data_IF_661287501354
#
_entry.id   IF_661287501354
#
_cell.length_a   1.000
_cell.length_b   1.000
_cell.length_c   1.000
_cell.angle_alpha   90.00
_cell.angle_beta   90.00
_cell.angle_gamma   90.00
#
_symmetry.space_group_name_H-M   'P 1'
#
loop_
_entity.id
_entity.type
_entity.pdbx_description
1 polymer ?
#
# COMPACT_ATOMS: atom_id res chain seq x y z
N UNK A 1 44.14 33.33 -18.94
CA UNK A 1 44.16 31.28 -20.16
C UNK A 1 44.31 30.66 -19.00
N UNK A 2 43.88 29.70 -18.90
CA UNK A 2 43.90 28.66 -18.06
C UNK A 2 45.36 27.37 -18.15
N UNK A 3 46.11 27.40 -19.78
CA UNK A 3 46.94 26.28 -20.10
C UNK A 3 47.97 27.33 -19.96
N UNK A 4 49.17 27.49 -19.35
CA UNK A 4 50.52 27.84 -19.96
C UNK A 4 51.52 27.77 -19.89
N UNK A 5 52.99 27.97 -20.32
CA UNK A 5 53.96 27.24 -20.32
C UNK A 5 54.80 28.00 -19.20
N UNK A 6 55.66 26.78 -18.44
CA UNK A 6 56.48 26.99 -17.37
C UNK A 6 58.33 27.69 -17.74
N UNK A 7 58.90 28.28 -17.21
CA UNK A 7 60.33 28.28 -17.18
C UNK A 7 60.98 26.90 -17.28
N UNK A 8 60.21 25.87 -17.00
CA UNK A 8 60.95 24.82 -16.90
C UNK A 8 60.54 24.16 -18.07
N UNK A 9 59.96 24.20 -19.15
CA UNK A 9 59.97 23.83 -20.44
C UNK A 9 58.18 23.14 -20.27
N UNK A 10 57.90 22.49 -19.26
CA UNK A 10 56.49 22.22 -18.25
C UNK A 10 55.37 23.03 -18.98
N UNK A 11 54.08 22.69 -19.32
CA UNK A 11 52.51 23.05 -19.63
C UNK A 11 52.09 23.35 -18.30
N UNK A 12 51.29 23.97 -17.34
CA UNK A 12 50.32 23.89 -16.63
C UNK A 12 49.17 23.94 -16.93
N UNK A 13 47.99 23.20 -16.85
CA UNK A 13 46.71 23.47 -16.11
C UNK A 13 46.73 24.10 -15.03
N UNK A 14 45.55 25.53 -15.02
CA UNK A 14 45.63 25.92 -13.99
C UNK A 14 44.15 26.99 -13.69
N UNK A 15 42.90 25.83 -13.68
CA UNK A 15 41.97 26.50 -14.03
C UNK A 15 40.70 26.03 -12.46
N UNK A 16 39.08 26.55 -12.50
CA UNK A 16 38.20 26.52 -11.47
C UNK A 16 37.51 25.79 -12.42
N UNK A 17 36.68 24.57 -11.54
CA UNK A 17 35.88 23.73 -12.29
C UNK A 17 34.23 24.31 -12.63
N UNK A 18 34.23 25.59 -11.94
CA UNK A 18 33.02 26.10 -12.12
C UNK A 18 33.44 27.89 -12.60
N UNK A 19 32.33 28.54 -13.18
CA UNK A 19 32.81 30.09 -13.30
C UNK A 19 32.79 30.68 -12.16
N UNK A 20 33.23 31.56 -11.88
CA UNK A 20 33.42 32.19 -10.68
C UNK A 20 32.34 33.28 -10.42
N UNK A 21 32.04 33.48 -11.36
CA UNK A 21 30.38 34.62 -11.97
C UNK A 21 29.10 34.08 -11.44
N UNK A 22 29.08 32.60 -11.07
CA UNK A 22 28.03 32.15 -10.30
C UNK A 22 27.78 32.12 -9.36
N UNK A 23 28.40 32.46 -8.13
CA UNK A 23 28.48 32.81 -7.07
C UNK A 23 28.76 31.13 -5.90
N UNK A 24 29.38 30.32 -6.62
CA UNK A 24 29.51 28.54 -6.27
C UNK A 24 31.28 28.66 -6.29
N UNK A 25 31.54 28.34 -5.41
CA UNK A 25 33.29 28.12 -5.14
C UNK A 25 33.66 26.91 -5.92
N UNK A 26 34.00 27.12 -7.33
CA UNK A 26 34.56 25.84 -7.94
C UNK A 26 35.86 25.57 -7.37
N UNK A 27 36.41 23.96 -7.23
CA UNK A 27 37.60 23.22 -7.12
C UNK A 27 38.62 24.12 -7.65
N UNK A 28 39.48 24.67 -7.19
CA UNK A 28 40.82 24.61 -7.98
C UNK A 28 41.78 23.99 -8.43
N UNK A 29 42.23 22.93 -9.88
CA UNK A 29 42.81 22.42 -10.06
C UNK A 29 43.83 22.86 -10.53
N UNK A 30 44.95 22.13 -10.37
CA UNK A 30 46.47 22.17 -10.91
C UNK A 30 47.47 21.01 -11.45
N UNK A 31 47.68 20.99 -12.61
CA UNK A 31 48.31 20.08 -12.77
C UNK A 31 49.51 20.43 -13.92
N UNK A 32 50.61 19.28 -13.91
CA UNK A 32 51.65 19.80 -14.90
C UNK A 32 51.86 18.88 -16.03
N UNK A 33 51.87 19.14 -17.22
CA UNK A 33 52.18 18.53 -18.12
C UNK A 33 53.26 18.52 -19.00
N UNK A 34 53.87 17.06 -19.79
CA UNK A 34 55.26 17.75 -20.87
C UNK A 34 54.63 18.55 -21.96
N UNK A 35 53.67 18.84 -22.22
CA UNK A 35 53.06 19.18 -23.89
C UNK A 35 51.94 19.71 -23.66
N UNK A 36 51.37 21.07 -24.68
CA UNK A 36 50.25 21.77 -24.75
C UNK A 36 49.26 21.12 -25.18
N UNK A 37 49.43 20.05 -25.26
CA UNK A 37 48.09 19.06 -25.94
C UNK A 37 47.39 18.51 -25.38
N UNK A 38 48.43 18.11 -23.81
CA UNK A 38 48.26 16.70 -23.12
C UNK A 38 47.32 17.50 -21.97
N UNK A 39 47.86 18.98 -21.68
CA UNK A 39 47.35 20.10 -20.77
C UNK A 39 45.54 20.54 -21.29
N UNK A 40 46.19 20.88 -22.65
CA UNK A 40 44.64 21.21 -22.81
C UNK A 40 43.59 20.14 -22.95
N UNK A 41 43.68 18.64 -23.19
CA UNK A 41 43.20 17.57 -23.15
C UNK A 41 42.51 17.48 -21.98
N UNK A 42 43.51 17.51 -20.65
CA UNK A 42 43.06 17.29 -19.38
C UNK A 42 42.20 18.25 -18.90
N UNK A 43 41.98 19.33 -19.22
CA UNK A 43 41.11 20.70 -18.96
C UNK A 43 39.81 20.51 -19.77
N UNK A 44 40.04 20.40 -20.96
CA UNK A 44 38.64 19.85 -21.89
C UNK A 44 38.20 18.44 -21.06
N UNK A 45 38.56 17.38 -20.94
CA UNK A 45 38.01 16.30 -20.31
C UNK A 45 37.51 16.86 -18.47
N UNK A 46 38.45 17.80 -17.99
CA UNK A 46 37.34 17.69 -16.40
C UNK A 46 36.63 18.42 -16.57
N UNK A 47 36.52 19.63 -17.67
CA UNK A 47 35.48 20.47 -18.31
C UNK A 47 34.23 19.78 -18.60
N UNK A 48 33.91 18.49 -19.35
CA UNK A 48 32.90 18.23 -20.16
C UNK A 48 32.74 17.00 -18.52
N UNK A 49 33.44 16.39 -17.86
CA UNK A 49 33.13 15.98 -16.79
C UNK A 49 32.37 16.53 -15.80
N UNK A 50 32.31 17.68 -15.71
CA UNK A 50 31.74 18.73 -14.81
C UNK A 50 30.33 18.65 -15.45
N UNK A 51 30.02 19.22 -16.59
CA UNK A 51 29.23 19.60 -17.39
C UNK A 51 28.69 18.27 -17.62
N UNK A 52 28.90 17.03 -18.37
CA UNK A 52 28.09 15.97 -17.90
C UNK A 52 27.57 15.19 -16.89
N UNK A 53 28.01 16.17 -15.84
CA UNK A 53 27.37 15.95 -14.29
C UNK A 53 27.32 16.98 -13.21
N UNK A 54 26.60 17.78 -13.85
CA UNK A 54 26.47 19.20 -12.85
C UNK A 54 25.80 19.14 -11.79
N UNK A 55 25.89 17.31 -11.27
CA UNK A 55 25.69 17.98 -9.64
C UNK A 55 27.03 17.26 -8.86
N UNK A 56 28.07 17.11 -9.33
CA UNK A 56 29.64 16.89 -8.84
C UNK A 56 30.08 18.36 -8.48
N UNK A 57 29.02 19.46 -8.43
CA UNK A 57 29.79 20.70 -7.58
C UNK A 57 28.73 21.20 -6.36
N UNK A 58 28.10 19.76 -6.28
CA UNK A 58 26.99 20.13 -5.08
C UNK A 58 27.97 19.28 -3.84
N UNK A 59 28.25 19.73 -2.86
CA UNK A 59 29.28 18.31 -1.94
C UNK A 59 28.55 17.08 -1.90
N UNK A 60 28.79 16.31 -1.61
CA UNK A 60 28.72 15.07 -1.47
C UNK A 60 27.14 14.42 -0.04
N UNK A 61 26.02 14.90 -0.78
CA UNK A 61 24.77 14.65 0.08
C UNK A 61 25.11 14.02 1.48
N UNK A 62 25.42 14.59 2.47
CA UNK A 62 25.42 14.44 3.91
C UNK A 62 23.99 13.97 5.07
N UNK A 63 23.01 14.18 4.16
CA UNK A 63 21.57 14.19 5.16
C UNK A 63 21.79 12.72 5.14
N UNK A 64 21.11 12.17 6.09
CA UNK A 64 20.87 10.82 6.73
C UNK A 64 19.55 9.95 6.34
N UNK A 65 19.32 8.77 5.78
CA UNK A 65 18.14 8.49 5.60
C UNK A 65 16.45 9.03 5.77
N UNK A 66 17.24 8.88 7.46
CA UNK A 66 16.16 9.53 8.13
C UNK A 66 15.42 10.74 7.74
N UNK A 67 16.54 11.88 7.39
CA UNK A 67 15.77 13.42 6.89
C UNK A 67 15.33 13.31 5.41
N UNK A 68 15.55 12.57 4.68
CA UNK A 68 14.94 12.17 3.50
C UNK A 68 13.73 11.57 3.86
N UNK A 69 13.41 10.51 4.85
CA UNK A 69 12.03 10.28 5.11
C UNK A 69 10.99 11.41 5.81
N UNK A 70 11.79 12.05 6.63
CA UNK A 70 11.24 13.35 7.32
C UNK A 70 10.80 14.37 6.15
N UNK A 71 11.97 14.40 5.25
CA UNK A 71 11.57 15.67 3.82
C UNK A 71 10.45 15.23 3.04
N UNK A 72 10.47 13.68 2.75
CA UNK A 72 9.10 12.66 2.01
C UNK A 72 7.68 13.06 2.66
N UNK A 73 7.66 12.72 4.11
CA UNK A 73 6.54 12.77 4.84
C UNK A 73 5.82 14.41 4.93
N UNK A 74 6.70 15.22 4.77
CA UNK A 74 6.23 17.26 5.31
C UNK A 74 5.89 17.37 3.94
N UNK A 75 6.50 16.92 2.56
CA UNK A 75 6.35 17.14 1.40
C UNK A 75 5.12 16.56 0.86
N UNK A 76 4.88 15.20 1.21
CA UNK A 76 3.81 14.29 0.36
C UNK A 76 3.05 13.23 1.68
N UNK A 77 3.82 12.46 2.54
CA UNK A 77 3.32 11.85 3.31
C UNK A 77 2.27 11.78 3.83
N UNK A 78 2.43 13.50 4.24
CA UNK A 78 1.43 13.98 5.70
C UNK A 78 -0.10 13.85 4.55
N UNK A 79 -0.19 14.02 2.99
CA UNK A 79 -1.66 13.79 2.51
C UNK A 79 -2.23 12.36 2.86
N UNK A 80 -1.58 11.99 3.09
CA UNK A 80 -2.05 10.12 2.87
C UNK A 80 -2.48 9.71 4.32
N UNK A 81 -3.25 8.75 4.09
CA UNK A 81 -4.53 8.40 5.25
C UNK A 81 -3.23 7.70 6.17
N UNK A 82 -2.31 6.85 5.36
CA UNK A 82 -1.33 6.31 6.59
C UNK A 82 -0.59 6.75 6.55
N UNK A 83 0.30 7.39 5.97
CA UNK A 83 1.53 8.35 6.13
C UNK A 83 2.62 8.35 7.43
N UNK A 84 1.51 8.79 8.56
CA UNK A 84 2.48 8.81 9.67
C UNK A 84 2.96 7.61 9.95
N UNK A 85 2.06 6.31 9.52
CA UNK A 85 2.08 4.78 10.12
C UNK A 85 3.96 4.34 9.05
N UNK A 86 3.96 4.72 7.79
CA UNK A 86 4.77 5.18 6.78
C UNK A 86 6.26 5.51 7.01
N UNK A 87 6.07 6.27 7.57
CA UNK A 87 6.61 7.26 8.28
C UNK A 87 7.67 6.59 9.67
N UNK A 88 7.06 6.03 10.70
CA UNK A 88 7.48 5.85 11.44
C UNK A 88 8.11 3.96 11.01
N UNK A 89 7.31 3.67 10.36
CA UNK A 89 8.19 2.54 9.64
C UNK A 89 9.46 2.70 9.03
N UNK A 90 9.46 3.55 8.13
CA UNK A 90 10.66 3.70 7.55
C UNK A 90 12.24 4.37 8.44
N UNK A 91 11.48 5.38 9.72
CA UNK A 91 12.67 5.43 10.69
C UNK A 91 12.68 4.25 11.43
N UNK A 92 11.97 3.40 11.58
CA UNK A 92 12.75 2.30 12.44
C UNK A 92 13.66 1.74 11.82
N UNK A 93 13.37 1.24 10.28
CA UNK A 93 14.16 0.85 9.41
C UNK A 93 15.08 1.37 9.12
N UNK A 94 15.02 2.85 9.14
CA UNK A 94 16.52 3.28 8.99
C UNK A 94 17.59 3.29 10.50
N UNK A 95 16.84 3.16 11.63
CA UNK A 95 17.60 3.06 12.80
C UNK A 95 18.02 1.25 12.92
N UNK A 96 17.53 0.17 12.64
CA UNK A 96 18.21 -0.97 12.49
C UNK A 96 18.91 -1.25 10.90
N UNK A 97 19.36 -0.13 10.26
CA UNK A 97 20.18 -0.17 9.17
C UNK A 97 21.19 0.30 9.49
N UNK A 98 21.59 1.49 10.80
CA UNK A 98 22.43 1.63 11.55
C UNK A 98 22.35 3.34 11.46
N UNK A 99 21.14 3.92 10.75
CA UNK A 99 21.03 5.47 10.67
C UNK A 99 21.83 5.96 9.34
N UNK A 100 22.12 4.87 8.88
CA UNK A 100 22.96 5.39 7.11
C UNK A 100 23.01 6.93 6.65
N UNK A 101 23.99 7.63 6.07
CA UNK A 101 23.73 8.47 5.06
C UNK A 101 22.87 8.31 4.47
N UNK A 102 22.12 9.28 3.36
CA UNK A 102 21.12 8.56 1.70
C UNK A 102 21.91 8.34 1.04
N UNK A 103 23.35 9.01 0.66
CA UNK A 103 24.38 8.61 -0.40
C UNK A 103 25.22 6.64 -0.28
N UNK A 104 24.81 6.34 1.31
CA UNK A 104 25.24 4.81 1.24
C UNK A 104 23.91 3.98 1.19
N UNK A 105 22.54 4.80 1.68
CA UNK A 105 21.70 3.46 1.31
C UNK A 105 21.34 2.52 -0.10
N UNK A 106 21.95 1.60 0.10
CA UNK A 106 21.87 1.02 -1.60
C UNK A 106 21.29 0.15 -1.53
N UNK A 107 21.21 -0.60 -2.70
CA UNK A 107 20.05 -1.96 -2.86
C UNK A 107 21.30 -3.23 -2.05
N UNK A 108 22.38 -3.05 -1.79
CA UNK A 108 22.74 -4.04 -0.83
C UNK A 108 22.86 -3.47 1.09
N UNK A 109 22.76 -2.59 1.19
CA UNK A 109 22.22 -2.32 2.39
C UNK A 109 20.76 -3.05 2.97
N UNK A 110 20.00 -2.37 1.68
CA UNK A 110 18.18 -2.50 1.94
C UNK A 110 18.36 -4.17 2.11
N UNK A 111 18.52 -4.77 0.81
CA UNK A 111 18.58 -6.52 1.07
C UNK A 111 19.12 -7.24 2.01
N UNK A 112 20.36 -6.41 2.30
CA UNK A 112 20.99 -6.99 3.92
C UNK A 112 20.18 -6.61 5.69
N UNK A 113 19.26 -5.88 5.49
CA UNK A 113 18.41 -5.60 5.95
C UNK A 113 17.48 -6.35 5.99
N UNK A 114 16.76 -6.48 4.58
CA UNK A 114 15.77 -7.49 4.51
C UNK A 114 15.54 -8.66 4.99
N UNK A 115 17.06 -9.45 4.38
CA UNK A 115 17.09 -10.73 5.46
C UNK A 115 17.51 -10.69 6.79
N UNK A 116 17.57 -9.97 7.76
CA UNK A 116 18.05 -10.08 8.82
C UNK A 116 16.30 -9.92 9.29
N UNK A 117 15.58 -9.08 8.91
CA UNK A 117 14.03 -8.57 9.13
C UNK A 117 13.03 -10.12 9.17
N UNK A 118 13.28 -10.66 7.86
CA UNK A 118 12.16 -11.66 7.48
C UNK A 118 13.34 -13.23 8.82
N UNK A 119 14.23 -13.29 9.13
CA UNK A 119 15.12 -14.33 10.38
C UNK A 119 14.60 -13.96 11.06
N UNK A 120 14.37 -12.57 11.71
CA UNK A 120 13.81 -12.08 13.11
C UNK A 120 14.19 -11.35 14.02
N UNK A 121 15.59 -11.31 13.09
CA UNK A 121 16.69 -10.44 13.81
C UNK A 121 16.46 -8.81 14.41
N UNK A 122 15.54 -8.34 13.54
CA UNK A 122 14.88 -7.34 13.81
C UNK A 122 13.24 -7.07 13.70
N UNK A 123 12.74 -7.52 15.34
CA UNK A 123 11.69 -7.18 15.43
C UNK A 123 10.99 -5.87 16.16
N UNK A 124 9.80 -5.78 15.80
CA UNK A 124 9.09 -4.39 16.36
C UNK A 124 8.23 -4.76 17.62
N UNK A 125 8.01 -5.59 17.71
CA UNK A 125 7.44 -5.92 19.34
C UNK A 125 7.45 -7.86 19.58
N UNK A 126 7.60 -7.61 20.96
CA UNK A 126 7.76 -8.91 21.61
C UNK A 126 7.10 -10.16 20.72
N UNK A 127 5.58 -9.90 20.28
CA UNK A 127 4.82 -10.89 20.11
C UNK A 127 4.98 -11.04 18.52
N UNK A 128 6.04 -10.07 17.83
CA UNK A 128 6.46 -10.40 16.47
C UNK A 128 7.50 -10.47 15.79
N UNK A 129 8.61 -11.65 16.33
CA UNK A 129 9.41 -11.73 15.82
C UNK A 129 10.36 -11.40 14.20
N UNK A 130 9.50 -12.34 13.54
CA UNK A 130 8.79 -12.34 12.04
C UNK A 130 8.16 -12.08 10.78
N UNK A 131 8.81 -11.43 10.19
CA UNK A 131 7.65 -10.59 9.06
C UNK A 131 7.40 -11.34 7.84
N UNK A 132 6.18 -10.99 7.40
CA UNK A 132 6.20 -12.16 6.01
C UNK A 132 6.52 -11.39 4.92
N UNK A 133 6.94 -12.35 3.47
CA UNK A 133 7.70 -11.30 3.01
C UNK A 133 6.21 -10.05 1.76
N UNK A 134 5.15 -10.55 2.21
CA UNK A 134 4.42 -9.03 1.79
C UNK A 134 4.65 -7.96 2.77
N UNK A 135 4.67 -8.03 3.58
CA UNK A 135 5.29 -6.90 4.61
C UNK A 135 6.81 -6.58 4.12
N UNK A 136 7.57 -6.79 4.01
CA UNK A 136 8.85 -6.64 3.49
C UNK A 136 8.80 -6.12 1.91
N UNK A 137 7.85 -6.50 1.19
CA UNK A 137 7.48 -5.49 -0.06
C UNK A 137 6.87 -4.19 0.10
N UNK A 138 5.83 -4.45 1.18
CA UNK A 138 5.12 -2.78 1.59
C UNK A 138 6.58 -1.88 2.00
N UNK A 139 7.46 -2.16 2.81
CA UNK A 139 8.48 -1.50 3.19
C UNK A 139 9.48 -0.98 2.38
N UNK A 140 9.58 -2.03 1.32
CA UNK A 140 10.35 -2.07 0.15
C UNK A 140 9.80 -0.76 -0.73
N UNK A 141 8.34 -0.92 -0.91
CA UNK A 141 7.62 0.14 -1.70
C UNK A 141 7.25 1.48 -0.82
N UNK A 142 7.79 1.67 0.31
CA UNK A 142 7.53 2.83 0.98
C UNK A 142 9.29 3.73 0.41
N UNK A 143 9.96 2.94 0.61
CA UNK A 143 11.81 3.63 0.13
C UNK A 143 11.51 3.81 -1.31
N UNK A 144 10.57 2.98 -2.13
CA UNK A 144 10.52 3.30 -3.61
C UNK A 144 10.17 4.83 -3.64
N UNK A 145 9.05 5.00 -2.98
CA UNK A 145 8.07 6.06 -3.00
C UNK A 145 8.48 7.55 -2.70
N UNK A 146 9.51 7.21 -1.42
CA UNK A 146 10.48 8.30 -0.95
C UNK A 146 11.04 8.97 -1.75
N UNK A 147 12.64 7.61 -2.56
CA UNK A 147 13.55 8.46 -3.45
C UNK A 147 12.75 8.78 -5.11
N UNK A 148 11.37 8.34 -5.11
CA UNK A 148 10.98 8.61 -6.65
C UNK A 148 10.36 10.25 -6.13
N UNK A 149 10.04 10.32 -5.16
CA UNK A 149 8.95 11.73 -5.31
C UNK A 149 10.27 12.73 -4.79
N UNK A 150 10.80 12.29 -3.97
CA UNK A 150 12.34 13.64 -3.26
C UNK A 150 12.72 13.78 -5.22
N UNK A 151 13.26 12.70 -5.94
CA UNK A 151 13.95 12.86 -6.90
C UNK A 151 12.84 13.51 -8.09
N UNK A 152 11.64 13.83 -8.39
CA UNK A 152 10.74 14.70 -9.04
C UNK A 152 10.30 15.84 -8.42
N UNK A 153 10.68 15.90 -6.85
CA UNK A 153 10.70 17.28 -6.51
C UNK A 153 11.87 18.14 -6.21
N UNK A 154 13.19 17.39 -7.29
CA UNK A 154 14.49 17.85 -7.51
C UNK A 154 15.20 18.25 -6.18
N UNK A 155 14.61 17.27 -5.12
CA UNK A 155 15.50 17.24 -3.69
C UNK A 155 16.33 16.12 -3.67
N UNK A 156 16.39 15.16 -4.79
CA UNK A 156 17.61 13.67 -5.12
C UNK A 156 17.65 14.31 -6.17
N UNK A 157 18.62 14.24 -6.78
CA UNK A 157 18.86 14.14 -7.65
C UNK A 157 19.57 13.03 -8.13
N UNK A 158 20.44 11.86 -7.64
CA UNK A 158 20.70 10.46 -8.14
C UNK A 158 19.75 9.18 -8.49
N UNK A 159 19.58 8.35 -9.26
CA UNK A 159 19.11 7.48 -9.16
C UNK A 159 18.11 6.86 -8.10
N UNK A 160 16.88 6.32 -8.08
CA UNK A 160 16.48 5.41 -6.70
C UNK A 160 17.33 4.74 -6.43
N UNK A 161 18.04 4.12 -5.44
CA UNK A 161 19.04 3.24 -5.04
C UNK A 161 18.24 1.89 -5.14
N UNK A 162 16.72 1.87 -5.12
CA UNK A 162 16.45 0.50 -4.69
C UNK A 162 15.78 0.34 -6.33
N UNK A 163 15.81 0.68 -7.37
CA UNK A 163 15.10 0.46 -8.74
C UNK A 163 15.28 -0.63 -9.68
N UNK A 164 16.19 -1.39 -8.79
CA UNK A 164 16.72 -2.72 -9.29
C UNK A 164 16.22 -3.98 -9.05
N UNK A 165 16.09 -3.51 -7.26
CA UNK A 165 15.50 -4.42 -6.67
C UNK A 165 14.31 -5.13 -6.76
N UNK A 166 14.10 -6.61 -6.90
CA UNK A 166 13.06 -7.23 -7.32
C UNK A 166 12.43 -7.22 -5.69
N UNK A 167 11.25 -7.27 -6.05
CA UNK A 167 10.16 -7.67 -4.96
C UNK A 167 10.19 -9.12 -4.69
N UNK A 168 9.69 -9.46 -3.60
CA UNK A 168 9.45 -11.33 -3.47
C UNK A 168 8.20 -11.68 -4.21
N UNK A 169 7.94 -12.54 -4.63
CA UNK A 169 7.20 -13.38 -5.38
C UNK A 169 6.29 -13.65 -3.68
N UNK A 170 5.33 -13.32 -4.07
CA UNK A 170 3.98 -13.92 -2.55
C UNK A 170 2.95 -14.65 -3.10
N UNK A 171 2.65 -15.81 -2.69
CA UNK A 171 1.58 -16.55 -2.58
C UNK A 171 0.41 -15.82 -2.55
N UNK A 172 -0.94 -15.87 -3.88
CA UNK A 172 -2.28 -15.76 -3.37
C UNK A 172 -2.94 -16.56 -2.17
N UNK A 173 -3.03 -16.00 -0.71
CA UNK A 173 -3.49 -17.15 0.03
C UNK A 173 -5.36 -17.21 -0.63
N UNK A 174 -5.69 -18.88 -0.68
CA UNK A 174 -7.08 -18.75 -0.47
C UNK A 174 -7.70 -18.28 0.54
N UNK A 175 -9.02 -17.94 -0.36
CA UNK A 175 -9.93 -17.09 0.26
C UNK A 175 -10.82 -17.47 1.43
N UNK A 176 -10.96 -18.03 2.69
CA UNK A 176 -11.28 -18.41 3.29
C UNK A 176 -13.00 -17.57 3.47
N UNK A 177 -14.21 -18.27 3.22
CA UNK A 177 -15.63 -18.16 4.04
C UNK A 177 -16.30 -18.95 4.71
N UNK A 178 -17.18 -18.79 4.91
CA UNK A 178 -18.04 -19.39 5.82
C UNK A 178 -19.28 -20.71 5.20
N UNK A 179 -19.42 -21.22 5.85
CA UNK A 179 -20.98 -22.46 5.07
C UNK A 179 -21.79 -21.97 5.75
N UNK A 180 -23.30 -22.65 5.42
CA UNK A 180 -24.55 -22.20 6.10
C UNK A 180 -24.65 -22.30 7.29
N UNK A 181 -23.69 -23.68 8.12
CA UNK A 181 -23.62 -24.59 9.35
C UNK A 181 -23.06 -23.57 10.15
N UNK A 182 -21.34 -23.39 9.65
CA UNK A 182 -20.81 -22.50 10.14
C UNK A 182 -21.40 -20.63 10.82
N UNK A 183 -22.14 -20.37 9.53
CA UNK A 183 -22.90 -18.81 10.24
C UNK A 183 -23.54 -19.19 10.76
N UNK A 184 -24.42 -20.44 11.03
CA UNK A 184 -25.31 -20.49 12.20
C UNK A 184 -24.97 -20.98 13.61
N UNK A 185 -23.74 -21.63 13.43
CA UNK A 185 -23.07 -21.55 14.62
C UNK A 185 -22.15 -20.75 15.51
N UNK A 186 -21.72 -19.71 14.25
CA UNK A 186 -20.78 -18.37 14.52
C UNK A 186 -21.97 -17.59 15.42
N UNK A 187 -23.27 -17.23 14.83
CA UNK A 187 -24.42 -16.69 15.26
C UNK A 187 -24.77 -17.10 16.32
N UNK A 188 -25.51 -18.19 16.88
CA UNK A 188 -25.07 -18.75 18.09
C UNK A 188 -24.49 -18.79 19.00
N UNK A 189 -22.98 -18.61 19.11
CA UNK A 189 -21.71 -18.00 19.82
C UNK A 189 -21.89 -16.46 20.08
N UNK A 190 -22.45 -16.46 19.26
CA UNK A 190 -22.38 -14.20 19.22
C UNK A 190 -23.41 -13.82 20.02
N UNK A 191 -24.62 -14.77 20.30
CA UNK A 191 -25.55 -14.79 21.29
C UNK A 191 -25.10 -15.00 22.56
N UNK A 192 -23.75 -15.92 22.42
CA UNK A 192 -23.87 -16.46 23.97
C UNK A 192 -22.46 -15.37 24.61
N UNK A 193 -22.25 -14.51 23.68
CA UNK A 193 -21.12 -13.74 24.02
C UNK A 193 -21.96 -12.29 24.90
N UNK A 194 -20.77 -12.01 25.93
CA UNK A 194 -21.12 -10.74 26.87
C UNK A 194 -21.34 -9.04 26.10
N UNK A 195 -20.24 -9.21 24.66
CA UNK A 195 -20.97 -8.41 23.67
C UNK A 195 -22.38 -8.61 23.02
N UNK A 196 -23.09 -7.45 23.44
CA UNK A 196 -24.06 -7.56 23.19
C UNK A 196 -24.43 -7.00 21.55
N UNK A 197 -24.12 -6.23 21.40
CA UNK A 197 -23.56 -5.85 19.92
C UNK A 197 -23.11 -6.66 18.99
N UNK A 198 -22.41 -7.66 19.38
CA UNK A 198 -21.48 -8.50 18.30
C UNK A 198 -22.59 -9.76 17.34
N UNK A 199 -23.61 -9.68 17.94
CA UNK A 199 -24.68 -11.11 17.10
C UNK A 199 -25.28 -9.63 15.58
N UNK A 200 -25.64 -8.41 16.26
CA UNK A 200 -26.35 -7.54 15.00
C UNK A 200 -24.91 -6.93 14.17
N UNK A 201 -23.80 -6.56 14.80
CA UNK A 201 -23.00 -6.46 13.73
C UNK A 201 -22.43 -7.63 13.02
N UNK A 202 -22.36 -9.28 13.16
CA UNK A 202 -22.09 -10.08 12.13
C UNK A 202 -23.17 -10.01 11.33
N UNK A 203 -24.49 -9.90 11.68
CA UNK A 203 -25.39 -10.02 10.71
C UNK A 203 -25.65 -8.90 9.95
N UNK A 204 -25.08 -7.26 10.05
CA UNK A 204 -24.85 -6.59 9.01
C UNK A 204 -23.83 -7.01 7.99
N UNK A 205 -22.43 -7.27 8.73
CA UNK A 205 -21.35 -8.10 7.68
C UNK A 205 -21.94 -8.65 6.91
N UNK A 206 -22.75 -9.82 6.85
CA UNK A 206 -23.03 -11.29 6.09
C UNK A 206 -24.63 -10.75 5.26
N UNK A 207 -25.09 -9.23 5.82
CA UNK A 207 -26.11 -9.04 4.68
C UNK A 207 -25.87 -7.89 4.03
N UNK A 208 -24.73 -6.97 3.83
CA UNK A 208 -24.29 -6.49 3.23
C UNK A 208 -22.92 -6.37 2.60
N UNK A 209 -22.41 -7.38 3.09
CA UNK A 209 -20.81 -7.44 2.65
C UNK A 209 -19.83 -6.71 3.44
N UNK A 210 -20.02 -5.76 4.70
CA UNK A 210 -19.11 -4.57 5.03
C UNK A 210 -18.10 -5.32 5.79
N UNK A 211 -17.10 -4.19 5.77
CA UNK A 211 -16.02 -4.51 6.45
C UNK A 211 -16.36 -4.50 7.59
N UNK A 212 -15.48 -5.15 9.25
CA UNK A 212 -15.61 -5.79 10.24
C UNK A 212 -15.66 -3.84 10.87
N UNK A 213 -14.45 -3.31 10.41
CA UNK A 213 -14.53 -1.97 10.77
C UNK A 213 -15.86 -1.05 10.74
N UNK A 214 -16.33 -1.34 9.26
CA UNK A 214 -17.49 -0.40 8.66
C UNK A 214 -18.53 -0.76 9.37
N UNK A 215 -18.51 -1.95 10.10
CA UNK A 215 -19.97 -2.16 10.30
C UNK A 215 -20.03 -1.86 12.35
N UNK A 216 -19.11 -2.44 12.61
CA UNK A 216 -18.72 -1.70 14.17
C UNK A 216 -18.79 -0.19 14.19
N UNK A 217 -18.11 0.28 13.60
CA UNK A 217 -18.19 2.09 13.68
C UNK A 217 -19.31 2.89 13.16
N UNK A 218 -20.44 2.09 12.58
CA UNK A 218 -21.62 2.40 12.26
C UNK A 218 -22.68 3.42 13.19
N UNK A 219 -22.96 4.67 12.45
CA UNK A 219 -23.33 5.65 13.39
C UNK A 219 -24.76 5.56 12.27
N UNK A 220 -26.11 6.19 13.51
CA UNK A 220 -27.09 6.37 13.10
C UNK A 220 -27.35 7.29 11.70
N UNK A 221 -26.87 8.27 11.92
CA UNK A 221 -26.79 8.67 10.41
C UNK A 221 -26.76 8.48 9.54
N UNK A 222 -26.10 7.14 8.97
CA UNK A 222 -25.61 6.44 8.10
C UNK A 222 -27.17 5.23 7.97
N UNK A 223 -27.94 5.38 8.35
CA UNK A 223 -29.23 4.72 8.39
C UNK A 223 -30.52 5.39 8.05
N UNK A 224 -31.06 5.20 7.00
CA UNK A 224 -32.03 5.83 6.79
C UNK A 224 -32.80 4.46 5.81
N UNK A 225 -34.14 4.50 5.81
CA UNK A 225 -35.23 4.27 5.02
C UNK A 225 -34.43 2.91 4.05
N UNK A 226 -34.32 1.52 5.36
CA UNK A 226 -34.03 0.26 4.96
C UNK A 226 -33.06 -0.13 4.27
N UNK A 227 -31.60 1.32 4.65
CA UNK A 227 -30.90 1.31 3.81
C UNK A 227 -29.69 1.56 4.84
N UNK A 228 -28.32 1.13 4.64
CA UNK A 228 -27.12 1.69 5.52
C UNK A 228 -26.37 1.97 4.00
N UNK A 229 -25.65 3.73 4.46
CA UNK A 229 -24.54 4.04 4.14
C UNK A 229 -23.34 3.75 4.48
N UNK A 230 -22.32 3.32 3.80
CA UNK A 230 -20.93 3.23 4.11
C UNK A 230 -20.12 4.57 3.88
N UNK A 231 -19.50 5.24 4.27
CA UNK A 231 -18.85 6.68 4.42
C UNK A 231 -17.40 6.29 4.58
N UNK A 232 -16.53 7.06 3.75
CA UNK A 232 -14.79 7.45 3.92
C UNK A 232 -14.18 6.02 4.23
N UNK A 233 -14.77 5.30 3.15
CA UNK A 233 -14.11 3.83 3.16
C UNK A 233 -12.81 3.66 2.70
N UNK A 234 -11.64 2.98 2.44
CA UNK A 234 -10.54 2.52 2.02
C UNK A 234 -10.21 3.21 0.81
N UNK A 235 -11.83 2.99 -0.19
CA UNK A 235 -11.44 3.62 -1.48
C UNK A 235 -12.27 5.13 -1.95
N UNK A 236 -12.21 5.52 -0.72
CA UNK A 236 -12.93 7.06 -0.93
C UNK A 236 -14.42 7.01 -1.50
N UNK A 237 -14.93 5.68 -1.88
CA UNK A 237 -16.50 5.86 -2.13
C UNK A 237 -17.09 5.38 -1.29
N UNK A 238 -18.12 6.49 -1.80
CA UNK A 238 -19.35 5.51 -0.92
C UNK A 238 -20.43 4.94 -1.09
N UNK A 239 -21.09 4.00 -0.30
CA UNK A 239 -22.20 3.34 -1.17
C UNK A 239 -22.90 2.76 -0.05
N UNK A 240 -24.52 2.62 -0.61
CA UNK A 240 -25.63 2.59 0.27
C UNK A 240 -26.07 1.29 -0.15
N UNK A 241 -26.34 0.14 1.02
CA UNK A 241 -26.46 -1.14 0.75
C UNK A 241 -28.60 -1.31 1.10
N UNK A 242 -29.49 -2.01 0.50
CA UNK A 242 -30.53 -2.24 1.22
C UNK A 242 -30.20 -3.26 2.07
N UNK A 243 -31.02 -3.43 2.96
CA UNK A 243 -31.30 -4.27 4.43
C UNK A 243 -32.96 -5.20 4.54
N UNK A 244 -33.14 -5.78 5.04
CA UNK A 244 -34.14 -6.60 5.36
C UNK A 244 -34.87 -5.71 6.27
N UNK A 245 -36.23 -5.52 6.24
CA UNK A 245 -37.15 -4.93 7.45
C UNK A 245 -36.98 -5.33 8.67
N UNK A 246 -36.64 -6.72 8.84
CA UNK A 246 -35.98 -7.46 9.81
C UNK A 246 -35.13 -7.19 10.73
N UNK A 247 -34.17 -7.30 9.51
CA UNK A 247 -32.53 -6.12 10.10
C UNK A 247 -32.42 -5.18 10.60
N UNK A 248 -33.02 -4.40 9.76
CA UNK A 248 -33.54 -2.66 10.39
C UNK A 248 -34.43 -2.71 11.52
N UNK A 249 -35.22 -3.63 11.66
CA UNK A 249 -36.41 -3.66 13.49
C UNK A 249 -35.22 -3.82 14.42
N UNK A 250 -33.85 -5.11 14.01
CA UNK A 250 -32.82 -5.26 15.40
C UNK A 250 -31.89 -4.05 15.50
N UNK A 251 -31.79 -3.18 14.52
CA UNK A 251 -31.15 -2.07 14.69
C UNK A 251 -31.16 -1.18 16.28
N UNK A 252 -29.85 -0.95 16.76
CA UNK A 252 -30.44 -0.19 18.67
C UNK A 252 -31.45 1.92 17.87
N UNK A 253 -31.97 1.93 18.35
CA UNK A 253 -32.77 2.98 18.17
C UNK A 253 -32.13 4.30 19.48
N UNK A 254 -30.62 4.41 19.22
CA UNK A 254 -29.99 5.54 19.56
C UNK A 254 -29.07 6.22 18.64
N UNK A 255 -29.12 7.94 19.23
CA UNK A 255 -28.47 8.51 18.04
C UNK A 255 -26.74 8.44 18.23
N UNK A 256 -26.06 8.62 17.47
CA UNK A 256 -24.47 8.97 17.11
C UNK A 256 -24.01 7.38 16.74
N UNK A 257 -22.98 6.63 17.55
CA UNK A 257 -22.42 5.79 17.32
C UNK A 257 -23.02 4.14 17.57
N UNK A 258 -23.73 3.23 16.44
CA UNK A 258 -24.52 2.23 17.25
C UNK A 258 -24.07 1.31 17.86
N UNK A 259 -23.09 0.97 18.10
CA UNK A 259 -22.12 0.12 18.49
C UNK A 259 -21.05 0.05 19.37
N UNK A 260 -20.96 -0.93 20.45
CA UNK A 260 -19.86 -0.92 21.24
C UNK A 260 -18.14 -1.45 20.20
N UNK A 261 -17.15 -1.17 20.73
CA UNK A 261 -16.15 -2.13 20.00
C UNK A 261 -15.98 -3.64 20.75
N UNK A 262 -16.10 -4.48 19.57
CA UNK A 262 -16.18 -6.26 19.88
C UNK A 262 -14.91 -6.75 19.37
N UNK A 263 -14.47 -6.25 18.40
CA UNK A 263 -13.81 -7.26 17.22
C UNK A 263 -12.95 -8.30 18.06
N UNK A 264 -12.52 -8.18 19.51
CA UNK A 264 -12.13 -9.69 20.58
C UNK A 264 -13.04 -10.52 20.85
N UNK A 265 -14.47 -10.15 20.58
CA UNK A 265 -15.58 -10.81 21.45
C UNK A 265 -15.81 -11.86 20.17
N UNK A 266 -15.91 -10.70 18.77
CA UNK A 266 -16.03 -11.87 17.48
C UNK A 266 -14.84 -12.85 17.43
N UNK A 267 -13.42 -12.71 17.86
CA UNK A 267 -12.54 -13.81 17.91
C UNK A 267 -12.68 -14.63 18.93
N UNK A 268 -13.37 -14.37 19.83
CA UNK A 268 -13.71 -15.74 20.54
C UNK A 268 -15.26 -16.38 20.13
N UNK A 269 -15.95 -15.97 19.84
CA UNK A 269 -16.98 -16.90 18.74
C UNK A 269 -16.26 -17.08 17.92
N UNK A 270 -15.60 -16.66 17.07
CA UNK A 270 -15.12 -17.97 16.02
C UNK A 270 -14.76 -19.09 16.39
N UNK A 271 -13.28 -18.77 17.87
CA UNK A 271 -13.03 -19.79 18.44
C UNK A 271 -14.02 -20.72 19.06
N UNK A 272 -14.88 -20.68 19.95
CA UNK A 272 -15.98 -21.26 20.37
C UNK A 272 -16.65 -21.65 19.50
N UNK A 273 -17.05 -21.28 18.35
CA UNK A 273 -17.46 -21.91 17.18
C UNK A 273 -16.40 -23.54 16.12
N UNK A 274 -15.42 -22.99 17.07
CA UNK A 274 -14.29 -24.08 16.14
C UNK A 274 -14.29 -23.64 14.88
N UNK A 275 -14.31 -22.52 14.53
CA UNK A 275 -14.12 -22.11 13.36
C UNK A 275 -12.84 -21.52 12.86
N UNK A 276 -11.53 -22.25 12.50
CA UNK A 276 -10.66 -22.06 12.25
C UNK A 276 -10.05 -21.14 10.65
N UNK A 277 -9.93 -19.90 10.80
CA UNK A 277 -9.24 -18.97 9.64
C UNK A 277 -7.89 -18.75 9.55
N UNK A 278 -7.87 -18.53 8.13
CA UNK A 278 -6.17 -18.20 7.72
C UNK A 278 -5.54 -17.08 8.18
N UNK A 279 -4.45 -16.55 8.64
CA UNK A 279 -3.86 -15.51 9.55
C UNK A 279 -4.11 -14.54 8.14
N UNK A 280 -4.30 -13.79 9.39
CA UNK A 280 -5.26 -12.36 8.43
C UNK A 280 -6.33 -11.78 8.04
N UNK A 281 -7.26 -13.05 8.05
CA UNK A 281 -8.57 -12.56 7.35
C UNK A 281 -9.22 -12.46 8.56
N UNK A 282 -9.60 -12.64 9.65
CA UNK A 282 -10.43 -12.21 10.59
C UNK A 282 -11.09 -10.90 10.59
N UNK A 283 -10.52 -10.21 9.99
CA UNK A 283 -11.82 -8.58 9.47
C UNK A 283 -11.82 -9.06 8.68
N UNK A 284 -12.25 -9.78 7.72
CA UNK A 284 -12.68 -9.91 6.12
C UNK A 284 -13.27 -11.28 5.92
N UNK A 285 -13.60 -12.07 6.65
CA UNK A 285 -13.95 -13.38 6.85
C UNK A 285 -15.42 -12.77 6.16
N UNK A 286 -16.18 -12.51 6.73
CA UNK A 286 -17.80 -12.39 6.54
C UNK A 286 -18.20 -11.79 5.30
N UNK A 287 -17.21 -10.76 4.97
CA UNK A 287 -17.51 -10.27 3.46
C UNK A 287 -17.15 -10.96 2.75
N UNK A 288 -16.20 -11.92 2.71
CA UNK A 288 -15.93 -13.33 2.11
C UNK A 288 -17.21 -14.02 1.80
N UNK A 289 -17.60 -14.00 3.11
CA UNK A 289 -18.67 -15.46 3.24
C UNK A 289 -20.35 -14.30 2.24
N UNK A 290 -20.34 -13.04 2.79
CA UNK A 290 -21.24 -12.24 2.02
C UNK A 290 -20.79 -12.38 0.13
N UNK A 291 -20.19 -12.35 -0.05
CA UNK A 291 -19.11 -12.21 -1.41
C UNK A 291 -19.78 -13.77 -2.32
N UNK A 292 -19.25 -14.72 -1.90
CA UNK A 292 -19.07 -15.88 -2.03
C UNK A 292 -20.80 -16.69 -2.02
N UNK A 293 -21.28 -16.68 -1.30
CA UNK A 293 -22.79 -16.93 -0.90
C UNK A 293 -23.63 -16.28 -1.99
N UNK A 294 -23.09 -14.80 -2.34
CA UNK A 294 -24.03 -13.90 -3.28
C UNK A 294 -23.31 -14.54 -4.37
N UNK A 295 -22.18 -15.22 -4.64
CA UNK A 295 -22.27 -15.41 -6.33
C UNK A 295 -22.81 -16.89 -6.51
N UNK A 296 -22.09 -17.49 -5.57
CA UNK A 296 -23.50 -18.61 -5.62
C UNK A 296 -24.90 -18.99 -5.62
N UNK A 297 -25.22 -17.97 -5.01
CA UNK A 297 -27.19 -18.08 -5.11
C UNK A 297 -27.22 -17.30 -6.82
N UNK A 298 -26.68 -17.11 -7.65
CA UNK A 298 -26.38 -16.66 -8.95
C UNK A 298 -26.33 -15.13 -9.02
N UNK A 299 -25.89 -14.49 -7.60
CA UNK A 299 -26.16 -13.00 -8.27
C UNK A 299 -25.06 -12.35 -9.05
N UNK A 300 -25.28 -11.22 -9.42
CA UNK A 300 -24.58 -10.81 -10.43
C UNK A 300 -23.29 -10.08 -10.02
N UNK A 301 -21.95 -10.15 -11.25
CA UNK A 301 -20.56 -9.95 -10.51
C UNK A 301 -20.43 -8.32 -10.74
N UNK A 302 -21.13 -7.49 -11.29
CA UNK A 302 -21.37 -6.17 -11.36
C UNK A 302 -22.04 -5.53 -9.84
N UNK A 303 -22.97 -6.35 -9.48
CA UNK A 303 -23.73 -5.64 -8.52
C UNK A 303 -23.01 -6.11 -7.37
N UNK A 304 -22.46 -7.29 -7.29
CA UNK A 304 -21.12 -7.51 -6.12
C UNK A 304 -20.20 -6.72 -6.29
N UNK A 305 -19.52 -6.37 -7.31
CA UNK A 305 -18.42 -5.16 -7.29
C UNK A 305 -19.10 -3.67 -6.47
N UNK A 306 -20.31 -3.06 -7.16
CA UNK A 306 -20.88 -2.40 -6.24
C UNK A 306 -21.54 -2.38 -4.96
N UNK A 307 -21.70 -3.47 -4.44
CA UNK A 307 -22.03 -3.66 -2.75
C UNK A 307 -20.78 -3.78 -2.25
N UNK A 308 -19.44 -4.22 -2.80
CA UNK A 308 -18.52 -4.56 -1.70
C UNK A 308 -17.45 -3.08 -2.32
N UNK A 309 -18.25 -2.33 -3.42
CA UNK A 309 -17.31 -0.96 -3.29
C UNK A 309 -16.09 -0.93 -3.73
N UNK A 310 -15.99 -2.17 -4.41
CA UNK A 310 -14.29 -2.34 -5.37
C UNK A 310 -14.31 -1.21 -6.60
N UNK A 311 -13.08 -0.70 -6.80
CA UNK A 311 -12.82 0.42 -7.11
C UNK A 311 -12.60 -0.70 -9.04
N UNK A 312 -11.38 -1.43 -8.94
CA UNK A 312 -11.22 -2.59 -10.02
C UNK A 312 -11.91 -3.34 -10.00
N UNK A 313 -13.08 -4.55 -11.03
CA UNK A 313 -13.40 -5.60 -11.07
C UNK A 313 -12.69 -6.87 -11.10
N UNK A 314 -11.27 -6.95 -10.89
CA UNK A 314 -10.28 -7.79 -10.97
C UNK A 314 -10.59 -8.23 -9.77
N UNK A 315 -11.05 -7.35 -8.60
CA UNK A 315 -10.60 -7.82 -7.02
C UNK A 315 -12.42 -8.09 -6.68
N UNK A 316 -13.13 -8.06 -7.33
CA UNK A 316 -14.41 -8.94 -7.32
C UNK A 316 -14.53 -10.37 -8.50
N UNK A 317 -13.45 -10.39 -9.39
CA UNK A 317 -13.50 -11.32 -10.09
C UNK A 317 -13.06 -12.93 -9.29
N UNK A 318 -12.37 -12.35 -8.27
CA UNK A 318 -12.01 -13.42 -7.44
C UNK A 318 -13.02 -14.27 -6.83
N UNK A 319 -14.75 -13.98 -6.79
CA UNK A 319 -15.83 -14.47 -6.28
C UNK A 319 -16.06 -15.60 -7.58
N UNK A 320 -16.21 -14.85 -9.02
CA UNK A 320 -16.62 -15.56 -9.93
C UNK A 320 -17.03 -17.23 -9.98
N UNK A 321 -16.22 -17.93 -9.62
CA UNK A 321 -15.84 -19.31 -9.59
C UNK A 321 -17.01 -19.96 -8.83
N UNK A 322 -17.76 -18.88 -8.17
CA UNK A 322 -18.70 -19.51 -7.28
C UNK A 322 -20.08 -19.65 -7.78
N UNK A 323 -19.91 -18.68 -9.03
CA UNK A 323 -21.41 -18.14 -10.05
C UNK A 323 -21.47 -19.65 -10.51
N UNK A 324 -22.83 -20.17 -10.49
CA UNK A 324 -23.55 -21.16 -11.34
C UNK A 324 -22.84 -21.21 -12.76
N UNK A 325 -22.79 -22.39 -13.29
CA UNK A 325 -22.28 -22.39 -15.02
C UNK A 325 -23.75 -22.05 -15.60
N UNK A 326 -23.94 -20.85 -15.89
CA UNK A 326 -25.33 -19.82 -16.94
C UNK A 326 -25.30 -19.99 -18.53
N UNK A 327 -24.34 -21.88 -18.62
CA UNK A 327 -23.90 -21.63 -20.74
C UNK A 327 -25.30 -21.56 -21.05
N UNK A 328 -26.17 -22.05 -20.62
CA UNK A 328 -27.37 -22.78 -21.21
C UNK A 328 -28.07 -21.29 -21.16
N UNK A 329 -28.02 -20.57 -20.03
CA UNK A 329 -28.60 -19.38 -20.34
C UNK A 329 -28.33 -18.33 -21.74
N UNK A 330 -27.31 -18.63 -22.22
CA UNK A 330 -27.28 -17.87 -23.54
C UNK A 330 -28.07 -18.76 -24.88
N UNK A 331 -28.57 -19.82 -24.22
CA UNK A 331 -29.77 -20.09 -25.40
C UNK A 331 -30.95 -19.71 -25.00
N UNK A 332 -31.59 -19.59 -23.54
CA UNK A 332 -32.53 -19.03 -23.05
C UNK A 332 -32.48 -17.57 -23.62
N UNK A 333 -31.85 -16.20 -23.07
CA UNK A 333 -31.69 -14.98 -22.89
C UNK A 333 -31.24 -14.31 -24.55
N UNK A 334 -31.10 -15.34 -25.44
CA UNK A 334 -30.83 -14.70 -27.03
C UNK A 334 -32.03 -14.11 -27.83
N UNK A 335 -31.75 -12.95 -27.94
CA UNK A 335 -32.38 -12.73 -29.13
C UNK A 335 -33.58 -12.64 -29.95
N UNK A 336 -33.37 -14.21 -30.14
CA UNK A 336 -34.50 -14.75 -30.95
C UNK A 336 -35.28 -15.91 -30.21
N UNK A 337 -35.46 -16.29 -29.09
CA UNK A 337 -35.89 -17.18 -28.15
C UNK A 337 -36.82 -15.55 -27.53
N UNK A 338 -36.13 -14.86 -26.80
CA UNK A 338 -36.74 -13.62 -26.04
C UNK A 338 -38.16 -13.16 -26.53
N UNK A 339 -38.10 -12.91 -28.18
CA UNK A 339 -39.01 -12.26 -28.52
C UNK A 339 -40.37 -13.39 -28.22
N UNK A 340 -40.28 -14.77 -27.75
CA UNK A 340 -41.80 -15.32 -28.23
C UNK A 340 -42.68 -15.18 -26.28
N UNK A 341 -41.87 -14.59 -25.62
CA UNK A 341 -42.66 -14.14 -24.34
C UNK A 341 -43.30 -13.07 -24.28
N UNK A 342 -43.53 -11.87 -24.90
CA UNK A 342 -43.81 -10.16 -24.61
C UNK A 342 -45.26 -10.38 -25.49
N UNK A 343 -45.45 -10.82 -26.28
CA UNK A 343 -46.49 -10.83 -27.42
C UNK A 343 -47.90 -11.56 -27.45
N UNK A 344 -48.26 -12.08 -25.81
CA UNK A 344 -48.77 -12.57 -24.85
C UNK A 344 -49.56 -12.27 -23.86
N UNK A 345 -49.50 -10.82 -23.79
CA UNK A 345 -50.48 -10.41 -22.81
C UNK A 345 -50.92 -9.17 -23.54
#
# INVERSE_FOLDING_TARGET
MTVRKLSDGQWVADFYTVNRSDGKQGKRVRKKFSTKGEALAFENFTMQKVDNSPWLGDGKDRRRLSDLVHLWFDRHGITLKDGEKRKKSMLWAAECMGSPLASEFSAQLFTAYRAKRLEGHFARTKRISQVSPRTMNLEHAYFLAVFNELKRLGEWAPPNPLENVRQFRTEESEMSYLTAEQIESLLKECRNSSAEDLEIIVKICLATGARWSEAESLKRSQVSSGKITYIKTKGKKNRTIPISAELMGELPKKNGALFTPCYYAFRNALDRAGIELPPGQLTHVLRHTFASHFMMNGGNILVLQKILGHTDIKMTMRYAHFAPNHLEDAVRLNPLDCRKSVAST
#
